data_IF_049875463729
#
_entry.id   IF_049875463729
#
_cell.length_a   1.000
_cell.length_b   1.000
_cell.length_c   1.000
_cell.angle_alpha   90.00
_cell.angle_beta   90.00
_cell.angle_gamma   90.00
#
_symmetry.space_group_name_H-M   'P 1'
#
loop_
_entity.id
_entity.type
_entity.pdbx_description
1 polymer ?
#
# COMPACT_ATOMS: atom_id res chain seq x y z
N UNK A 1 10.51 -11.52 -41.37
CA UNK A 1 9.84 -10.17 -40.56
C UNK A 1 9.10 -9.63 -41.52
N UNK A 2 8.11 -9.51 -41.30
CA UNK A 2 6.46 -9.22 -41.73
C UNK A 2 7.02 -7.75 -41.88
N UNK A 3 7.01 -6.98 -43.35
CA UNK A 3 7.04 -5.33 -43.34
C UNK A 3 5.40 -5.16 -42.62
N UNK A 4 5.46 -4.13 -41.81
CA UNK A 4 4.59 -3.57 -41.43
C UNK A 4 4.14 -2.48 -42.64
N UNK A 5 2.54 -2.47 -43.03
CA UNK A 5 2.54 -1.45 -44.04
C UNK A 5 2.25 0.45 -43.34
N UNK A 6 3.04 1.22 -44.50
CA UNK A 6 3.15 2.06 -43.91
C UNK A 6 1.89 2.53 -44.28
N UNK A 7 0.66 2.52 -44.14
CA UNK A 7 -1.00 2.82 -43.90
C UNK A 7 -0.93 3.00 -42.73
N UNK A 8 -0.42 2.00 -42.05
CA UNK A 8 -0.24 1.30 -40.44
C UNK A 8 0.28 2.39 -39.55
N UNK A 9 1.54 2.84 -40.17
CA UNK A 9 2.35 3.84 -39.83
C UNK A 9 1.96 4.90 -39.81
N UNK A 10 1.12 5.42 -40.76
CA UNK A 10 0.45 7.01 -41.03
C UNK A 10 -0.91 7.04 -40.33
N UNK A 11 -1.77 6.30 -39.72
CA UNK A 11 -2.77 6.35 -38.85
C UNK A 11 -2.59 6.27 -37.94
N UNK A 12 -1.06 5.40 -37.00
CA UNK A 12 -0.74 5.87 -35.41
C UNK A 12 -0.50 7.12 -35.36
N UNK A 13 0.40 7.82 -36.20
CA UNK A 13 1.12 9.10 -36.21
C UNK A 13 -0.58 10.04 -36.60
N UNK A 14 -1.28 9.77 -37.43
CA UNK A 14 -2.30 10.49 -36.77
C UNK A 14 -3.56 10.43 -35.85
N UNK A 15 -3.61 9.78 -35.10
CA UNK A 15 -4.30 8.77 -34.19
C UNK A 15 -3.34 10.07 -32.90
N UNK A 16 -2.09 9.99 -32.91
CA UNK A 16 -1.29 10.76 -31.97
C UNK A 16 -0.73 12.34 -32.01
N UNK A 17 -1.33 12.83 -33.25
CA UNK A 17 -1.25 13.85 -33.31
C UNK A 17 0.16 14.47 -33.76
N UNK A 18 0.75 13.65 -34.10
CA UNK A 18 2.58 13.61 -34.46
C UNK A 18 2.64 14.74 -35.57
N UNK A 19 3.72 15.74 -35.39
CA UNK A 19 4.18 16.38 -36.68
C UNK A 19 4.32 15.45 -38.60
N UNK A 20 3.42 15.79 -39.09
CA UNK A 20 3.74 14.83 -40.09
C UNK A 20 5.01 14.87 -41.21
N UNK A 21 5.99 15.75 -40.74
CA UNK A 21 7.15 16.21 -40.93
C UNK A 21 8.17 15.02 -40.64
N UNK A 22 7.74 14.30 -39.46
CA UNK A 22 8.57 13.10 -39.34
C UNK A 22 8.79 11.77 -40.21
N UNK A 23 7.22 11.74 -41.21
CA UNK A 23 7.45 10.86 -42.06
C UNK A 23 7.84 10.85 -43.21
N UNK A 24 9.02 11.63 -43.35
CA UNK A 24 9.62 12.13 -45.03
C UNK A 24 10.57 11.04 -44.99
N UNK A 25 10.04 9.77 -44.78
CA UNK A 25 10.85 8.71 -45.20
C UNK A 25 10.25 8.00 -46.98
N UNK A 26 11.02 8.88 -47.74
CA UNK A 26 11.41 8.47 -49.02
C UNK A 26 11.36 7.19 -49.62
N UNK A 27 11.11 6.36 -50.43
CA UNK A 27 10.83 4.97 -50.61
C UNK A 27 12.46 4.79 -51.37
N UNK A 28 13.48 5.44 -51.10
CA UNK A 28 14.66 4.97 -51.25
C UNK A 28 16.07 5.59 -50.24
N UNK A 29 15.45 5.06 -48.92
CA UNK A 29 16.36 5.21 -48.19
C UNK A 29 16.88 3.78 -47.75
N UNK A 30 18.13 3.62 -47.29
CA UNK A 30 18.88 2.95 -46.64
C UNK A 30 18.53 2.04 -45.88
N UNK A 31 18.83 0.46 -45.26
CA UNK A 31 17.95 0.57 -44.39
C UNK A 31 18.31 1.19 -42.86
N UNK A 32 19.33 1.15 -42.84
CA UNK A 32 19.96 2.08 -41.79
C UNK A 32 19.29 2.66 -41.64
N UNK A 33 19.11 3.74 -41.93
CA UNK A 33 18.00 5.08 -42.05
C UNK A 33 16.78 4.69 -41.62
N UNK A 34 16.00 3.46 -41.99
CA UNK A 34 14.92 3.39 -41.51
C UNK A 34 15.02 2.79 -40.37
N UNK A 35 15.51 1.85 -39.92
CA UNK A 35 16.20 1.83 -38.36
C UNK A 35 16.32 2.98 -37.59
N UNK A 36 17.07 3.93 -37.90
CA UNK A 36 17.40 5.02 -37.09
C UNK A 36 16.08 5.81 -36.87
N UNK A 37 15.16 6.08 -38.14
CA UNK A 37 13.91 6.51 -38.16
C UNK A 37 12.98 6.16 -37.34
N UNK A 38 13.29 4.81 -37.12
CA UNK A 38 12.49 3.92 -36.33
C UNK A 38 12.86 3.68 -34.45
N UNK A 39 14.05 4.45 -34.53
CA UNK A 39 14.86 4.14 -32.86
C UNK A 39 14.29 5.60 -32.60
N UNK A 40 14.31 6.90 -33.40
CA UNK A 40 14.41 8.23 -33.14
C UNK A 40 12.62 8.12 -32.37
N UNK A 41 11.48 7.61 -33.61
CA UNK A 41 10.21 7.78 -33.21
C UNK A 41 9.80 6.82 -32.03
N UNK A 42 10.35 5.71 -31.57
CA UNK A 42 9.86 4.78 -30.43
C UNK A 42 10.52 5.62 -29.34
N UNK A 43 12.00 5.97 -29.24
CA UNK A 43 12.26 7.36 -27.84
C UNK A 43 11.81 8.88 -28.32
N UNK A 44 11.50 9.20 -28.88
CA UNK A 44 10.22 10.15 -29.00
C UNK A 44 8.73 9.95 -27.94
N UNK A 45 8.06 8.60 -28.84
CA UNK A 45 6.83 8.09 -28.29
C UNK A 45 6.80 7.54 -26.58
N UNK A 46 8.22 7.40 -26.96
CA UNK A 46 8.58 6.67 -24.78
C UNK A 46 8.45 8.05 -24.32
N UNK A 47 9.49 9.35 -24.72
CA UNK A 47 9.45 10.53 -24.09
C UNK A 47 8.23 11.62 -24.30
N UNK A 48 7.39 11.31 -25.38
CA UNK A 48 5.85 11.62 -24.89
C UNK A 48 4.76 10.83 -24.24
N UNK A 49 4.94 10.09 -24.09
CA UNK A 49 4.12 9.26 -22.62
C UNK A 49 5.08 8.89 -21.57
N UNK A 50 6.00 8.96 -21.24
CA UNK A 50 6.43 9.52 -19.93
C UNK A 50 5.94 10.96 -19.78
N UNK A 51 5.96 11.46 -20.16
CA UNK A 51 5.60 13.31 -20.42
C UNK A 51 3.89 13.30 -19.89
N UNK A 52 3.14 12.76 -20.83
CA UNK A 52 1.51 12.10 -20.19
C UNK A 52 1.21 11.65 -18.95
N UNK A 53 2.33 10.42 -18.94
CA UNK A 53 2.60 10.27 -18.00
C UNK A 53 2.21 10.84 -16.26
N UNK A 54 3.28 11.66 -16.37
CA UNK A 54 4.26 12.56 -15.21
C UNK A 54 2.62 13.86 -15.09
N UNK A 55 1.96 14.38 -16.13
CA UNK A 55 1.08 15.31 -16.32
C UNK A 55 -0.28 14.87 -15.64
N UNK A 56 -0.60 13.57 -15.99
CA UNK A 56 -1.70 12.27 -15.31
C UNK A 56 -1.28 11.98 -13.45
N UNK A 57 -0.12 12.17 -13.29
CA UNK A 57 0.27 11.67 -11.42
C UNK A 57 -0.02 13.20 -10.99
N UNK A 58 0.60 14.09 -11.82
CA UNK A 58 -0.11 15.60 -11.06
C UNK A 58 -1.14 15.71 -11.34
N UNK A 59 -1.88 15.52 -11.97
CA UNK A 59 -3.36 15.73 -12.55
C UNK A 59 -4.50 15.11 -11.00
N UNK A 60 -3.38 13.93 -10.47
CA UNK A 60 -4.36 13.50 -9.41
C UNK A 60 -3.89 14.30 -8.76
N UNK A 61 -2.85 15.00 -7.99
CA UNK A 61 -2.53 15.62 -6.76
C UNK A 61 -3.19 17.17 -6.78
N UNK A 62 -3.65 17.03 -8.36
CA UNK A 62 -4.72 18.71 -8.33
C UNK A 62 -5.76 18.68 -7.82
N UNK A 63 -6.24 17.60 -7.58
CA UNK A 63 -7.80 17.35 -7.38
C UNK A 63 -8.03 16.11 -6.19
N UNK A 64 -7.26 16.11 -5.29
CA UNK A 64 -7.45 15.25 -3.44
C UNK A 64 -8.84 15.46 -3.08
N UNK A 65 -9.62 15.43 -3.79
CA UNK A 65 -10.71 15.89 -3.61
C UNK A 65 -11.76 14.46 -2.46
N UNK A 66 -12.67 14.52 -1.71
CA UNK A 66 -13.55 13.74 -1.40
C UNK A 66 -14.21 12.80 -2.73
N UNK A 67 -14.47 11.39 -2.28
CA UNK A 67 -15.41 10.71 -3.14
C UNK A 67 -16.96 10.48 -2.02
N UNK A 68 -17.26 10.80 -2.29
CA UNK A 68 -18.66 10.60 -1.58
C UNK A 68 -20.19 10.55 -2.87
N UNK A 69 -20.75 9.70 -3.07
CA UNK A 69 -22.01 9.34 -3.55
C UNK A 69 -21.98 9.08 -5.21
N UNK A 70 -20.70 8.72 -6.05
CA UNK A 70 -20.57 8.66 -6.54
C UNK A 70 -19.71 9.94 -7.02
N UNK A 71 -19.32 11.06 -6.56
CA UNK A 71 -19.01 12.05 -6.87
C UNK A 71 -17.45 12.39 -6.08
N UNK A 72 -16.41 12.92 -7.20
CA UNK A 72 -15.23 13.65 -6.77
C UNK A 72 -15.74 15.39 -6.19
N UNK A 73 -15.51 15.86 -4.94
CA UNK A 73 -16.01 17.28 -5.36
C UNK A 73 -15.12 17.57 -3.55
N UNK A 74 -14.97 18.50 -3.58
CA UNK A 74 -14.13 19.32 -2.04
C UNK A 74 -15.29 18.72 -1.11
N UNK A 75 -14.81 18.96 0.03
CA UNK A 75 -15.16 19.17 1.56
C UNK A 75 -16.45 20.50 1.51
N UNK A 76 -17.56 20.20 2.46
CA UNK A 76 -18.54 21.24 2.25
C UNK A 76 -18.03 23.15 2.68
N UNK A 77 -16.62 22.60 3.64
CA UNK A 77 -16.09 23.83 3.75
C UNK A 77 -14.64 24.34 3.52
N UNK A 78 -14.16 23.19 2.67
CA UNK A 78 -13.50 23.79 1.52
C UNK A 78 -11.53 23.65 2.67
N UNK A 79 -12.04 23.13 3.51
CA UNK A 79 -10.46 23.04 4.47
C UNK A 79 -9.54 21.55 3.60
N UNK A 80 -8.42 22.18 3.56
CA UNK A 80 -7.17 21.38 2.45
C UNK A 80 -6.13 21.47 4.01
N UNK A 81 -5.72 19.82 3.60
CA UNK A 81 -4.24 19.90 4.45
C UNK A 81 -3.21 19.64 3.02
N UNK A 82 -1.94 19.86 3.37
CA UNK A 82 -1.09 19.82 2.31
C UNK A 82 -0.34 18.18 2.39
N UNK A 83 0.21 17.22 1.04
CA UNK A 83 0.42 16.26 1.23
C UNK A 83 1.28 16.69 0.62
N UNK A 84 2.68 15.70 1.59
CA UNK A 84 4.05 15.58 0.98
C UNK A 84 4.93 14.88 0.02
N UNK A 85 5.83 15.06 -0.87
CA UNK A 85 6.39 14.35 -1.33
C UNK A 85 7.92 14.04 -0.51
N UNK A 86 8.03 12.47 -0.03
CA UNK A 86 8.79 12.03 1.30
C UNK A 86 10.22 12.33 0.56
N UNK A 87 10.39 12.44 -0.74
CA UNK A 87 12.10 12.62 -1.18
C UNK A 87 12.39 13.81 -1.15
N UNK A 88 11.27 14.74 -1.64
CA UNK A 88 11.53 15.86 -1.62
C UNK A 88 11.25 17.40 -0.57
N UNK A 89 10.23 16.66 0.01
CA UNK A 89 9.49 17.43 1.18
C UNK A 89 8.86 18.57 0.62
N UNK A 90 8.18 18.72 -1.12
CA UNK A 90 7.69 19.56 -1.59
C UNK A 90 6.26 19.47 -1.61
N UNK A 91 5.15 20.09 -1.48
CA UNK A 91 3.69 19.79 -1.73
C UNK A 91 3.48 19.37 -2.87
N UNK A 92 2.79 18.41 -2.88
CA UNK A 92 2.45 17.83 -3.90
C UNK A 92 0.93 18.03 -4.51
N UNK A 93 0.25 18.10 -3.44
CA UNK A 93 -1.53 18.78 -3.74
C UNK A 93 -2.14 19.09 -1.96
N UNK A 94 -3.05 19.59 -2.34
CA UNK A 94 -4.01 19.74 -1.29
C UNK A 94 -5.02 18.53 -0.70
N UNK A 95 -5.22 18.07 0.59
CA UNK A 95 -6.26 16.87 -0.02
C UNK A 95 -7.44 17.60 1.07
N UNK A 96 -8.58 17.36 0.60
CA UNK A 96 -9.72 18.08 1.15
C UNK A 96 -9.96 17.23 1.73
N UNK A 97 -10.79 18.17 3.49
CA UNK A 97 -11.04 17.92 4.70
C UNK A 97 -12.48 17.44 4.90
N UNK A 98 -13.11 16.24 4.93
CA UNK A 98 -14.61 16.13 5.35
C UNK A 98 -14.90 16.98 6.66
N UNK A 99 -16.18 17.77 6.97
CA UNK A 99 -16.84 17.94 7.63
C UNK A 99 -17.60 17.28 8.24
N UNK A 100 -17.97 17.52 9.70
CA UNK A 100 -19.29 16.02 10.21
C UNK A 100 -20.48 16.10 8.99
N UNK A 101 -20.97 17.10 8.36
CA UNK A 101 -22.03 17.21 7.32
C UNK A 101 -21.52 16.49 6.01
N UNK A 102 -20.51 16.14 5.13
CA UNK A 102 -19.66 15.33 4.68
C UNK A 102 -20.01 13.60 4.49
N UNK A 103 -19.52 13.52 6.42
CA UNK A 103 -19.54 12.08 6.94
C UNK A 103 -20.86 11.66 7.01
N UNK A 104 -21.72 12.58 7.69
CA UNK A 104 -23.30 11.73 7.90
C UNK A 104 -24.06 11.44 6.18
N UNK A 105 -23.55 12.76 5.36
CA UNK A 105 -23.85 12.36 3.45
C UNK A 105 -22.96 11.12 2.79
N UNK A 106 -22.14 10.71 3.45
CA UNK A 106 -21.43 9.38 2.86
C UNK A 106 -21.76 8.37 3.93
N UNK A 107 -22.14 8.46 5.11
CA UNK A 107 -23.23 7.04 5.87
C UNK A 107 -24.48 6.86 5.13
N UNK A 108 -25.35 8.08 4.61
CA UNK A 108 -26.43 8.30 4.31
C UNK A 108 -26.57 7.31 2.80
N UNK A 109 -25.28 7.86 1.63
CA UNK A 109 -25.45 7.08 0.97
C UNK A 109 -24.83 6.15 0.42
N UNK A 110 -24.02 5.63 1.60
CA UNK A 110 -23.61 4.03 2.01
C UNK A 110 -25.08 3.31 2.16
N UNK A 111 -25.83 3.64 3.17
CA UNK A 111 -27.08 3.19 3.63
C UNK A 111 -28.06 2.90 2.57
N UNK A 112 -28.36 3.47 1.60
CA UNK A 112 -29.14 3.53 0.30
C UNK A 112 -28.35 2.89 -0.27
N UNK A 113 -27.61 2.97 -0.82
CA UNK A 113 -26.68 2.19 -1.84
C UNK A 113 -26.28 0.48 -1.32
N UNK A 114 -26.38 -0.32 -0.46
CA UNK A 114 -26.26 -0.92 0.05
C UNK A 114 -27.64 -1.82 0.27
N UNK A 115 -28.68 -0.82 -0.15
CA UNK A 115 -30.53 -1.93 -0.42
C UNK A 115 -30.51 -2.33 -1.61
N UNK A 116 -29.36 -1.60 -2.94
CA UNK A 116 -29.74 -2.16 -3.78
C UNK A 116 -28.53 -2.87 -4.08
N UNK A 117 -27.45 -2.95 -3.56
CA UNK A 117 -26.27 -3.47 -3.83
C UNK A 117 -25.93 -4.98 -3.40
N UNK A 118 -26.40 -5.17 -2.27
CA UNK A 118 -26.63 -6.21 -1.50
C UNK A 118 -27.57 -7.57 -2.08
N UNK A 119 -28.48 -6.63 -3.09
CA UNK A 119 -29.38 -7.99 -3.81
C UNK A 119 -28.67 -8.05 -4.97
N UNK A 120 -28.04 -7.79 -5.89
CA UNK A 120 -27.13 -7.45 -6.88
C UNK A 120 -27.00 -9.22 -7.00
N UNK A 121 -27.13 -9.70 -8.05
CA UNK A 121 -26.70 -11.15 -8.52
C UNK A 121 -24.97 -11.34 -8.43
N UNK A 122 -24.26 -12.12 -7.85
CA UNK A 122 -22.83 -12.06 -8.08
C UNK A 122 -21.82 -11.94 -9.11
N UNK A 123 -22.62 -12.50 -10.24
CA UNK A 123 -21.95 -12.67 -11.63
C UNK A 123 -21.90 -10.85 -11.91
N UNK A 124 -22.85 -10.26 -11.51
CA UNK A 124 -22.53 -8.33 -11.83
C UNK A 124 -21.53 -7.53 -11.40
N UNK A 125 -21.57 -8.58 -9.85
CA UNK A 125 -20.59 -7.42 -9.10
C UNK A 125 -19.25 -7.72 -9.37
N UNK A 126 -18.70 -9.43 -9.82
CA UNK A 126 -18.20 -10.12 -10.53
C UNK A 126 -17.76 -8.92 -11.32
N UNK A 127 -18.87 -8.69 -12.74
CA UNK A 127 -17.96 -7.91 -13.98
C UNK A 127 -17.61 -6.35 -13.52
N UNK A 128 -18.44 -5.79 -12.77
CA UNK A 128 -18.05 -4.14 -12.13
C UNK A 128 -16.05 -4.57 -11.59
N UNK A 129 -16.08 -5.68 -10.48
CA UNK A 129 -14.72 -6.29 -10.20
C UNK A 129 -13.51 -6.22 -11.04
N UNK A 130 -14.17 -6.88 -12.25
CA UNK A 130 -13.27 -6.88 -13.15
C UNK A 130 -12.75 -5.96 -14.12
N UNK A 131 -13.75 -5.15 -14.49
CA UNK A 131 -13.48 -3.56 -15.71
C UNK A 131 -12.74 -2.87 -14.18
N UNK A 132 -12.76 -2.91 -12.72
CA UNK A 132 -11.74 -2.21 -12.23
C UNK A 132 -10.38 -2.48 -11.94
N UNK A 133 -10.28 -3.70 -12.19
CA UNK A 133 -8.82 -4.09 -11.83
C UNK A 133 -8.43 -3.76 -13.51
N UNK A 134 -9.24 -4.06 -14.69
CA UNK A 134 -8.63 -3.83 -16.12
C UNK A 134 -8.32 -2.55 -16.21
N UNK A 135 -9.40 -1.49 -15.38
CA UNK A 135 -8.58 -0.21 -15.44
C UNK A 135 -7.61 0.47 -14.53
N UNK A 136 -7.17 -0.65 -13.67
CA UNK A 136 -6.48 -0.29 -12.82
C UNK A 136 -4.65 -0.65 -13.32
N UNK A 137 -4.85 -1.55 -14.21
CA UNK A 137 -4.22 -2.30 -15.26
C UNK A 137 -3.76 -1.62 -16.27
N UNK A 138 -4.99 -1.04 -17.06
CA UNK A 138 -4.32 0.40 -17.87
C UNK A 138 -3.81 1.68 -16.80
N UNK A 139 -3.89 1.67 -16.29
CA UNK A 139 -3.33 3.07 -15.79
C UNK A 139 -2.08 2.68 -14.63
N UNK A 140 -2.11 1.41 -14.57
CA UNK A 140 -0.56 0.81 -13.97
C UNK A 140 0.18 1.82 -13.31
N UNK A 141 1.06 2.07 -14.44
CA UNK A 141 1.98 3.07 -14.08
C UNK A 141 1.83 4.46 -13.59
N UNK A 142 0.42 4.72 -13.50
CA UNK A 142 0.44 6.46 -12.92
C UNK A 142 0.03 5.93 -11.67
N UNK A 143 -0.68 5.05 -11.07
CA UNK A 143 -0.73 4.87 -9.87
C UNK A 143 0.28 4.55 -9.00
N UNK A 144 1.11 3.65 -9.60
CA UNK A 144 2.68 3.67 -9.15
C UNK A 144 3.66 4.68 -9.05
N UNK A 145 3.45 5.77 -9.74
CA UNK A 145 3.72 6.92 -9.75
C UNK A 145 3.50 7.75 -8.31
N UNK A 146 2.42 7.73 -9.02
CA UNK A 146 1.57 8.77 -8.02
C UNK A 146 1.83 8.09 -6.21
N UNK A 147 1.91 7.01 -6.28
CA UNK A 147 2.23 6.13 -5.41
C UNK A 147 3.47 6.24 -4.55
N UNK A 148 4.57 5.79 -5.76
CA UNK A 148 5.94 6.62 -5.45
C UNK A 148 6.32 7.98 -4.84
N UNK A 149 5.55 9.01 -4.89
CA UNK A 149 5.42 10.50 -5.18
C UNK A 149 5.09 10.84 -3.45
N UNK A 150 4.06 9.96 -3.42
CA UNK A 150 2.77 10.28 -1.79
C UNK A 150 3.89 9.38 -0.17
N UNK A 151 4.44 7.97 -0.97
CA UNK A 151 5.00 7.34 -0.10
C UNK A 151 5.86 7.16 0.43
N UNK A 152 7.20 7.33 -0.87
CA UNK A 152 8.36 7.13 -1.11
C UNK A 152 9.35 6.24 -1.70
N UNK A 153 8.67 4.94 -1.21
CA UNK A 153 8.75 3.84 -1.86
C UNK A 153 9.56 4.09 -3.42
N UNK A 154 10.35 2.56 -3.84
CA UNK A 154 10.96 2.92 -5.32
C UNK A 154 9.58 2.63 -5.65
N UNK A 155 9.64 2.95 -7.73
CA UNK A 155 8.92 3.07 -8.67
C UNK A 155 8.79 1.35 -8.65
N UNK A 156 9.77 0.59 -8.44
CA UNK A 156 9.61 -1.21 -8.94
C UNK A 156 8.90 -1.44 -7.80
N UNK A 157 8.96 -1.16 -6.49
CA UNK A 157 8.18 -1.97 -5.40
C UNK A 157 6.58 -1.24 -5.50
N UNK A 158 6.69 0.05 -6.31
CA UNK A 158 5.70 0.89 -6.57
C UNK A 158 4.58 -0.06 -7.09
N UNK A 159 5.17 -0.41 -8.61
CA UNK A 159 4.91 -0.95 -9.67
C UNK A 159 4.51 -2.89 -8.97
N UNK A 160 5.01 -3.23 -8.29
CA UNK A 160 4.72 -4.86 -8.02
C UNK A 160 3.19 -4.37 -7.16
N UNK A 161 3.38 -3.12 -6.34
CA UNK A 161 1.95 -3.16 -5.02
C UNK A 161 1.13 -2.92 -6.02
N UNK A 162 0.43 -2.21 -7.07
CA UNK A 162 -0.49 -2.46 -7.98
C UNK A 162 -0.46 -3.42 -8.32
N UNK A 163 0.55 -4.17 -9.19
CA UNK A 163 -0.05 -5.70 -9.84
C UNK A 163 -0.60 -6.43 -9.02
N UNK A 164 -0.15 -6.44 -7.10
CA UNK A 164 -0.67 -7.18 -6.38
C UNK A 164 -2.26 -6.85 -5.56
N UNK A 165 -2.66 -5.42 -6.14
CA UNK A 165 -3.73 -4.98 -6.21
C UNK A 165 -4.79 -5.18 -7.43
N UNK A 166 -4.28 -5.50 -8.47
CA UNK A 166 -4.93 -5.60 -9.58
C UNK A 166 -5.43 -7.39 -9.37
N UNK A 167 -4.22 -7.87 -9.36
CA UNK A 167 -4.47 -9.35 -8.95
C UNK A 167 -5.23 -9.94 -7.87
N UNK A 168 -5.61 -9.20 -6.41
CA UNK A 168 -6.02 -9.35 -5.20
C UNK A 168 -7.71 -8.71 -5.93
N UNK A 169 -8.00 -7.53 -6.82
CA UNK A 169 -9.15 -7.70 -7.11
C UNK A 169 -9.77 -8.41 -8.12
N UNK A 170 -9.07 -8.95 -9.26
CA UNK A 170 -9.82 -10.36 -9.68
C UNK A 170 -10.18 -11.02 -8.71
N UNK A 171 -9.19 -11.41 -7.85
CA UNK A 171 -9.16 -12.70 -6.78
C UNK A 171 -11.11 -12.51 -6.72
N UNK A 172 -10.91 -11.26 -5.96
CA UNK A 172 -12.74 -11.19 -5.11
C UNK A 172 -13.36 -11.20 -5.94
N UNK A 173 -13.01 -10.67 -7.44
CA UNK A 173 -14.17 -10.49 -8.25
C UNK A 173 -15.08 -12.12 -8.49
N UNK A 174 -14.02 -13.12 -8.72
CA UNK A 174 -14.19 -14.96 -8.29
C UNK A 174 -14.82 -15.03 -7.35
N UNK A 175 -14.21 -14.41 -6.14
CA UNK A 175 -14.90 -15.22 -5.09
C UNK A 175 -16.05 -14.82 -4.42
N UNK A 176 -17.04 -13.55 -5.44
CA UNK A 176 -18.14 -13.31 -5.44
C UNK A 176 -19.25 -14.25 -5.88
N UNK A 177 -19.11 -15.44 -6.45
CA UNK A 177 -19.50 -16.98 -6.93
C UNK A 177 -19.21 -17.79 -5.93
N UNK A 178 -18.21 -17.86 -5.09
CA UNK A 178 -17.58 -19.09 -4.16
C UNK A 178 -18.29 -18.64 -2.80
N UNK A 179 -19.27 -17.48 -2.56
CA UNK A 179 -19.92 -17.31 -1.05
C UNK A 179 -21.58 -18.44 -1.12
N UNK A 180 -21.05 -19.61 -0.80
CA UNK A 180 -21.76 -20.60 -1.00
C UNK A 180 -22.39 -20.54 0.19
N UNK A 181 -23.71 -21.43 0.64
CA UNK A 181 -24.50 -22.14 1.26
C UNK A 181 -24.31 -23.30 1.71
N UNK A 182 -24.79 -23.58 2.73
CA UNK A 182 -24.48 -25.31 3.34
C UNK A 182 -26.06 -25.88 3.39
N UNK A 183 -26.31 -26.96 3.04
CA UNK A 183 -27.75 -27.62 3.34
C UNK A 183 -26.98 -29.00 4.32
N UNK A 184 -27.16 -28.79 5.84
CA UNK A 184 -27.01 -29.70 7.10
C UNK A 184 -28.58 -30.76 7.65
N UNK A 185 -27.68 -31.81 7.54
CA UNK A 185 -29.36 -33.02 7.54
C UNK A 185 -29.69 -32.36 9.28
N UNK A 186 -31.12 -32.42 9.27
CA UNK A 186 -31.66 -32.14 10.39
C UNK A 186 -31.76 -33.51 11.68
N UNK A 187 -31.58 -32.82 13.09
CA UNK A 187 -32.14 -34.10 13.60
C UNK A 187 -33.42 -35.19 13.55
N UNK A 188 -34.43 -34.13 13.04
CA UNK A 188 -36.08 -34.93 13.18
C UNK A 188 -36.15 -35.07 11.57
N UNK A 189 -36.54 -36.10 11.36
CA UNK A 189 -37.19 -36.65 10.05
C UNK A 189 -38.07 -35.46 9.53
N UNK A 190 -38.13 -35.06 8.22
CA UNK A 190 -38.76 -34.14 7.35
C UNK A 190 -37.88 -33.14 7.48
N UNK A 191 -36.85 -32.68 8.03
CA UNK A 191 -36.38 -31.29 8.51
C UNK A 191 -35.25 -30.98 8.28
N UNK A 192 -34.84 -29.92 6.91
CA UNK A 192 -33.69 -29.45 6.80
C UNK A 192 -33.10 -28.28 7.32
N UNK A 193 -31.85 -28.44 7.38
CA UNK A 193 -31.06 -26.75 7.93
C UNK A 193 -30.42 -26.47 6.77
N UNK A 194 -30.93 -24.70 6.26
CA UNK A 194 -30.11 -24.49 5.29
C UNK A 194 -28.98 -23.13 5.91
N UNK A 195 -27.96 -23.11 5.48
CA UNK A 195 -27.21 -22.01 6.18
C UNK A 195 -26.37 -20.89 4.49
N UNK A 196 -27.15 -20.24 4.99
CA UNK A 196 -27.23 -18.72 3.38
C UNK A 196 -26.06 -17.96 3.70
N UNK A 197 -25.03 -17.16 3.10
CA UNK A 197 -24.36 -16.23 3.51
C UNK A 197 -24.73 -14.93 2.87
N UNK A 198 -25.20 -13.52 3.92
CA UNK A 198 -25.65 -12.94 3.49
C UNK A 198 -24.44 -11.37 4.01
N UNK A 199 -24.55 -10.32 2.83
CA UNK A 199 -23.99 -9.00 3.42
C UNK A 199 -24.09 -8.36 4.59
N UNK A 200 -23.13 -8.19 5.40
CA UNK A 200 -22.68 -7.51 6.52
C UNK A 200 -23.63 -6.31 7.03
N UNK A 201 -23.86 -5.55 5.99
CA UNK A 201 -24.22 -4.05 5.99
C UNK A 201 -22.97 -3.75 5.33
N UNK A 202 -23.47 -1.82 5.44
CA UNK A 202 -22.46 -0.70 5.19
C UNK A 202 -21.24 -0.94 6.21
N UNK A 203 -19.75 -0.98 5.48
CA UNK A 203 -18.45 -1.31 6.23
C UNK A 203 -17.70 0.15 6.50
N UNK A 204 -17.01 0.39 7.29
CA UNK A 204 -15.88 1.57 7.81
C UNK A 204 -14.72 0.63 7.12
N UNK A 205 -13.90 1.50 6.58
CA UNK A 205 -12.36 1.25 6.23
C UNK A 205 -11.16 2.15 7.05
N UNK A 206 -10.51 1.98 7.80
CA UNK A 206 -9.43 2.91 8.02
C UNK A 206 -8.23 1.87 7.78
N UNK A 207 -7.43 2.66 6.79
CA UNK A 207 -6.19 2.22 6.37
C UNK A 207 -4.63 3.29 6.76
N UNK A 208 -3.83 2.32 6.68
CA UNK A 208 -2.29 2.62 6.96
C UNK A 208 -1.65 3.28 5.69
N UNK A 209 -0.56 3.89 5.65
CA UNK A 209 -0.01 5.02 4.41
C UNK A 209 1.11 3.57 3.92
N UNK A 210 1.78 2.86 4.26
CA UNK A 210 2.83 2.24 4.24
C UNK A 210 2.22 1.45 2.33
N UNK A 211 1.44 0.93 2.48
CA UNK A 211 0.78 -0.01 1.26
C UNK A 211 -0.39 0.41 0.56
N UNK A 212 -0.33 1.80 0.34
CA UNK A 212 -1.88 2.16 -0.04
C UNK A 212 -2.63 1.92 -1.20
N UNK A 213 -2.60 1.19 -1.64
CA UNK A 213 -3.00 0.09 -2.77
C UNK A 213 -3.67 -0.62 -2.49
N UNK A 214 -3.04 -1.82 -1.88
CA UNK A 214 -2.96 -2.97 -1.27
C UNK A 214 -3.68 -2.71 -0.12
N UNK A 215 -3.78 -1.82 0.47
CA UNK A 215 -4.73 -1.94 2.07
C UNK A 215 -5.90 -1.63 1.85
N UNK A 216 -5.68 -0.39 0.71
CA UNK A 216 -7.23 0.15 -0.04
C UNK A 216 -7.88 -0.90 -0.49
N UNK A 217 -7.48 -1.80 -1.75
CA UNK A 217 -7.99 -3.11 -2.57
C UNK A 217 -8.17 -3.87 -1.60
N UNK A 218 -7.67 -4.53 -0.37
CA UNK A 218 -8.17 -5.45 0.29
C UNK A 218 -9.65 -4.74 0.98
N UNK A 219 -9.53 -4.05 1.25
CA UNK A 219 -11.06 -3.62 1.99
C UNK A 219 -12.10 -3.45 0.96
N UNK A 220 -11.94 -2.37 -0.16
CA UNK A 220 -13.00 -2.01 -0.96
C UNK A 220 -13.72 -3.13 -1.82
N UNK A 221 -12.61 -4.13 -2.37
CA UNK A 221 -12.90 -4.87 -3.46
C UNK A 221 -13.33 -6.29 -2.57
N UNK A 222 -12.86 -6.78 -1.60
CA UNK A 222 -13.58 -7.22 -0.20
C UNK A 222 -15.37 -7.25 -0.14
N UNK A 223 -15.60 -5.76 0.46
CA UNK A 223 -16.90 -4.96 0.54
C UNK A 223 -17.66 -5.25 -0.69
N UNK A 224 -17.09 -5.01 -1.46
CA UNK A 224 -17.61 -4.81 -2.80
C UNK A 224 -18.44 -5.84 -3.26
N UNK A 225 -17.44 -7.06 -3.08
CA UNK A 225 -17.71 -8.31 -3.72
C UNK A 225 -18.38 -9.26 -2.79
N UNK A 226 -18.69 -8.82 -1.57
CA UNK A 226 -19.40 -9.60 -0.60
C UNK A 226 -20.72 -8.73 -0.39
N UNK A 227 -21.05 -7.57 -1.26
CA UNK A 227 -22.30 -7.08 -1.25
C UNK A 227 -22.37 -6.34 -0.54
N UNK A 228 -21.55 -5.51 -0.05
CA UNK A 228 -21.69 -4.78 1.29
C UNK A 228 -21.10 -3.67 0.71
N UNK A 229 -21.86 -2.22 1.15
CA UNK A 229 -21.29 -0.68 0.59
C UNK A 229 -20.37 -0.38 1.97
N UNK A 230 -19.02 0.83 1.25
CA UNK A 230 -17.81 0.69 1.68
C UNK A 230 -17.82 1.88 1.93
N UNK A 231 -17.21 3.09 3.50
CA UNK A 231 -16.51 4.28 3.39
C UNK A 231 -15.19 3.80 3.71
N UNK A 232 -14.22 4.38 3.15
CA UNK A 232 -13.28 3.91 3.53
C UNK A 232 -12.54 5.42 3.69
N UNK A 233 -11.63 5.27 4.75
CA UNK A 233 -10.74 6.86 5.40
C UNK A 233 -9.20 5.92 4.89
N UNK A 234 -8.50 6.69 3.88
CA UNK A 234 -7.33 6.58 3.87
C UNK A 234 -6.67 6.96 4.87
N UNK A 235 -5.19 7.30 4.67
CA UNK A 235 -4.29 7.69 5.42
C UNK A 235 -4.14 9.36 4.24
N UNK A 236 -3.52 10.51 5.72
CA UNK A 236 -3.42 11.47 5.01
C UNK A 236 -2.20 11.51 4.15
N UNK A 237 -1.27 11.10 4.32
CA UNK A 237 0.29 10.94 3.42
C UNK A 237 0.01 10.41 2.48
N UNK A 238 -1.23 9.32 2.21
CA UNK A 238 -1.26 8.86 0.60
C UNK A 238 -2.52 8.78 0.14
N UNK A 239 -3.16 9.51 0.25
CA UNK A 239 -4.70 9.95 -0.29
C UNK A 239 -4.44 9.72 -2.15
N UNK A 240 -3.73 10.03 -2.75
CA UNK A 240 -3.68 10.08 -3.96
C UNK A 240 -3.90 8.52 -4.55
N UNK A 241 -3.22 7.73 -4.02
CA UNK A 241 -3.47 6.05 -4.63
C UNK A 241 -5.00 6.09 -4.36
N UNK A 242 -5.59 5.82 -3.44
CA UNK A 242 -6.55 5.72 -2.43
C UNK A 242 -7.82 6.26 -3.84
N UNK A 243 -7.75 7.38 -4.32
CA UNK A 243 -8.26 8.04 -4.91
C UNK A 243 -8.58 7.62 -6.56
N UNK A 244 -6.95 7.79 -7.15
CA UNK A 244 -6.77 6.81 -8.03
C UNK A 244 -7.97 5.52 -8.03
N UNK A 245 -7.52 4.76 -7.20
CA UNK A 245 -8.41 3.28 -7.36
C UNK A 245 -9.67 3.38 -7.48
N UNK A 246 -9.96 4.52 -6.40
CA UNK A 246 -11.33 4.94 -6.82
C UNK A 246 -12.17 5.48 -7.61
N UNK A 247 -11.16 6.10 -8.72
CA UNK A 247 -11.73 6.33 -9.98
C UNK A 247 -11.72 5.37 -10.97
N UNK A 248 -10.84 4.04 -10.68
CA UNK A 248 -10.87 3.27 -11.55
C UNK A 248 -12.32 2.41 -11.03
N UNK A 249 -12.72 2.45 -9.70
CA UNK A 249 -14.44 1.68 -9.40
C UNK A 249 -15.34 2.55 -9.99
N UNK A 250 -15.29 3.72 -10.07
CA UNK A 250 -15.90 5.05 -10.44
C UNK A 250 -15.97 4.40 -12.60
N UNK A 251 -15.18 4.77 -12.73
CA UNK A 251 -14.97 4.41 -14.61
C UNK A 251 -15.41 2.96 -14.98
N UNK A 252 -15.44 2.12 -13.92
CA UNK A 252 -15.75 1.03 -14.29
C UNK A 252 -17.11 0.76 -14.41
N UNK A 253 -18.01 1.87 -13.68
CA UNK A 253 -19.57 1.51 -13.08
C UNK A 253 -20.27 1.39 -12.05
N UNK A 254 -18.84 1.22 -11.30
CA UNK A 254 -20.14 0.78 -9.81
C UNK A 254 -21.12 2.04 -9.11
N UNK A 255 -21.96 1.55 -8.38
CA UNK A 255 -23.03 2.22 -7.84
C UNK A 255 -22.71 3.44 -7.64
N UNK A 256 -23.09 4.31 -7.59
CA UNK A 256 -23.00 5.45 -6.70
C UNK A 256 -23.55 5.73 -5.13
N UNK A 257 -22.54 5.38 -4.28
CA UNK A 257 -22.77 5.40 -2.51
C UNK A 257 -22.70 3.88 -2.26
N UNK A 258 -21.98 3.03 -3.16
CA UNK A 258 -21.42 2.06 -2.81
C UNK A 258 -19.55 2.30 -2.19
N UNK A 259 -19.04 3.13 -3.19
CA UNK A 259 -18.11 2.99 -2.40
C UNK A 259 -18.30 4.41 -1.93
N UNK A 260 -16.96 5.20 -1.13
CA UNK A 260 -17.19 6.58 -0.59
C UNK A 260 -15.86 7.13 -0.11
N UNK A 261 -15.37 7.45 -0.02
CA UNK A 261 -13.66 7.68 0.14
C UNK A 261 -13.93 9.43 0.56
N UNK A 262 -13.56 8.92 2.62
CA UNK A 262 -13.09 10.41 2.93
C UNK A 262 -12.25 10.52 3.69
N UNK A 263 -11.98 11.78 4.31
CA UNK A 263 -10.62 12.41 4.88
C UNK A 263 -11.02 13.21 5.78
N UNK A 264 -10.04 13.55 7.06
CA UNK A 264 -10.67 14.77 7.64
C UNK A 264 -9.52 14.05 9.16
N UNK A 265 -9.51 14.84 9.96
CA UNK A 265 -8.69 14.43 11.17
C UNK A 265 -9.31 13.27 11.86
N UNK A 266 -7.93 12.62 12.16
CA UNK A 266 -8.68 11.32 12.35
C UNK A 266 -9.05 10.70 13.52
N UNK A 267 -9.08 11.31 14.82
CA UNK A 267 -9.71 11.35 15.54
C UNK A 267 -11.39 11.75 15.37
N UNK A 268 -11.64 13.05 15.09
CA UNK A 268 -13.30 13.18 14.95
C UNK A 268 -13.89 12.10 14.00
N UNK A 269 -12.83 12.28 12.30
CA UNK A 269 -13.58 11.56 11.81
C UNK A 269 -13.81 9.73 12.01
N UNK A 270 -12.78 8.99 12.65
CA UNK A 270 -13.34 7.97 13.02
C UNK A 270 -14.59 7.65 14.01
N UNK A 271 -14.38 8.67 15.70
CA UNK A 271 -15.38 8.90 16.50
C UNK A 271 -16.53 8.90 15.65
N UNK A 272 -16.99 9.95 14.64
CA UNK A 272 -18.24 10.24 14.18
C UNK A 272 -18.69 9.04 13.46
N UNK A 273 -17.83 8.52 12.52
CA UNK A 273 -18.30 7.70 11.64
C UNK A 273 -18.58 5.96 12.33
N UNK A 274 -17.53 5.61 13.49
CA UNK A 274 -17.97 4.74 14.70
C UNK A 274 -19.45 4.85 15.70
N UNK A 275 -19.59 5.81 15.81
CA UNK A 275 -20.38 6.24 16.32
C UNK A 275 -21.96 5.82 15.68
N UNK A 276 -21.61 6.06 14.32
CA UNK A 276 -23.14 6.01 13.62
C UNK A 276 -23.77 4.22 13.49
N UNK A 277 -24.92 3.99 13.78
CA UNK A 277 -25.51 2.82 13.98
C UNK A 277 -25.87 2.23 11.99
N UNK A 278 -25.22 2.72 11.03
CA UNK A 278 -25.44 2.64 9.85
C UNK A 278 -24.48 1.47 9.63
N UNK A 279 -23.07 1.63 10.06
CA UNK A 279 -22.01 1.04 9.78
C UNK A 279 -22.09 -0.16 10.57
N UNK A 280 -22.02 -1.69 10.19
CA UNK A 280 -22.09 -3.04 10.92
C UNK A 280 -20.85 -3.68 11.25
N UNK A 281 -20.01 -2.83 10.01
CA UNK A 281 -18.34 -3.54 10.24
C UNK A 281 -17.39 -2.25 10.37
N UNK A 282 -16.41 -2.78 11.24
CA UNK A 282 -14.95 -2.03 10.93
C UNK A 282 -13.68 -2.77 10.27
N UNK A 283 -13.09 -2.25 9.29
CA UNK A 283 -11.89 -2.90 8.92
C UNK A 283 -10.52 -2.22 9.05
N UNK A 284 -10.00 -2.54 9.82
CA UNK A 284 -8.74 -1.71 10.50
C UNK A 284 -7.36 -2.36 9.78
N UNK A 285 -6.41 -1.36 9.00
CA UNK A 285 -4.89 -1.52 9.06
C UNK A 285 -4.06 -0.39 9.73
N UNK A 286 -3.78 -0.58 10.61
CA UNK A 286 -2.62 0.72 11.38
C UNK A 286 -1.72 -0.29 12.68
N UNK A 287 -1.95 1.13 13.19
CA UNK A 287 -0.61 0.72 14.62
C UNK A 287 -1.89 -0.13 15.69
N UNK A 288 -1.22 -1.04 16.53
CA UNK A 288 -2.00 -1.43 17.78
C UNK A 288 -2.89 -0.83 18.65
N UNK A 289 -2.24 0.56 18.86
CA UNK A 289 -2.48 1.32 19.66
C UNK A 289 -3.86 1.86 19.23
N UNK A 290 -4.14 2.01 17.80
CA UNK A 290 -4.84 2.92 17.03
C UNK A 290 -6.22 1.63 17.00
N UNK A 291 -6.07 0.49 16.50
CA UNK A 291 -6.77 -0.75 16.89
C UNK A 291 -7.05 -0.87 17.79
N UNK A 292 -6.36 -1.00 19.44
CA UNK A 292 -7.40 -0.96 20.67
C UNK A 292 -8.37 -0.41 20.82
N UNK A 293 -8.05 1.14 20.14
CA UNK A 293 -8.95 2.32 20.10
C UNK A 293 -10.25 2.35 19.79
N UNK A 294 -10.19 2.14 18.37
CA UNK A 294 -11.31 1.52 17.24
C UNK A 294 -12.16 0.37 17.59
N UNK A 295 -11.88 -0.91 18.14
CA UNK A 295 -12.15 -2.14 18.97
C UNK A 295 -12.96 -1.58 19.82
N UNK A 296 -12.54 -0.72 20.85
CA UNK A 296 -13.54 -0.09 22.18
C UNK A 296 -14.71 0.81 21.52
N UNK A 297 -14.40 1.63 20.36
CA UNK A 297 -15.35 2.59 19.87
C UNK A 297 -16.31 1.24 19.04
N UNK A 298 -15.65 -0.03 18.83
CA UNK A 298 -16.88 -0.84 17.71
C UNK A 298 -17.87 -1.34 18.81
N UNK A 299 -17.54 -1.50 20.51
CA UNK A 299 -18.32 -2.29 21.40
C UNK A 299 -19.66 -1.41 21.71
N UNK A 300 -19.58 -0.14 21.31
CA UNK A 300 -20.47 1.20 21.38
C UNK A 300 -21.67 0.26 20.73
N UNK A 301 -21.89 0.02 19.72
CA UNK A 301 -22.87 -0.15 18.40
C UNK A 301 -22.48 -1.70 17.68
N UNK A 302 -21.85 -2.89 18.51
CA UNK A 302 -21.66 -3.76 18.36
C UNK A 302 -21.30 -4.20 16.51
N UNK A 303 -20.67 -3.23 16.33
CA UNK A 303 -19.49 -3.95 15.18
C UNK A 303 -18.71 -4.89 15.06
N UNK A 304 -18.94 -5.58 13.72
CA UNK A 304 -18.40 -6.68 13.67
C UNK A 304 -16.69 -6.20 13.07
N UNK A 305 -15.68 -6.41 13.87
CA UNK A 305 -14.15 -6.09 13.71
C UNK A 305 -13.54 -7.30 12.61
N UNK A 306 -12.23 -6.54 12.26
CA UNK A 306 -11.28 -7.21 11.47
C UNK A 306 -10.06 -6.34 11.47
N UNK A 307 -9.01 -6.62 12.37
CA UNK A 307 -7.96 -5.74 12.67
C UNK A 307 -6.53 -6.58 12.28
N UNK A 308 -6.35 -5.91 11.05
CA UNK A 308 -4.47 -5.94 11.06
C UNK A 308 -3.49 -4.71 11.17
N UNK A 309 -2.80 -5.65 12.43
CA UNK A 309 -2.26 -4.43 13.30
C UNK A 309 -0.70 -4.91 13.12
N UNK A 310 0.27 -4.01 14.03
CA UNK A 310 1.56 -3.34 13.62
C UNK A 310 1.98 -5.32 14.40
N UNK A 311 3.02 -5.95 13.78
CA UNK A 311 3.83 -6.82 14.73
C UNK A 311 5.28 -5.81 15.06
N UNK A 312 6.02 -7.12 15.02
CA UNK A 312 7.52 -7.19 15.18
C UNK A 312 8.17 -8.50 15.36
N UNK A 313 8.37 -8.76 14.01
CA UNK A 313 8.81 -10.10 13.11
C UNK A 313 10.10 -10.74 14.08
N UNK A 314 10.12 -11.79 14.64
CA UNK A 314 11.20 -12.92 14.69
C UNK A 314 11.81 -13.01 13.85
N UNK A 315 13.13 -13.14 13.93
CA UNK A 315 13.75 -14.33 12.54
C UNK A 315 15.09 -15.08 13.28
N UNK A 316 14.80 -16.44 13.18
CA UNK A 316 15.58 -17.34 14.26
C UNK A 316 16.62 -17.23 13.15
N UNK A 317 18.32 -17.24 13.11
CA UNK A 317 19.03 -17.67 12.03
C UNK A 317 19.93 -18.86 13.31
N UNK A 318 19.68 -20.13 12.75
CA UNK A 318 20.33 -21.41 13.27
C UNK A 318 21.62 -21.38 13.21
N UNK A 319 22.55 -22.16 13.98
CA UNK A 319 23.87 -22.91 13.62
C UNK A 319 24.43 -23.49 12.45
N UNK A 320 23.39 -24.50 11.74
CA UNK A 320 23.60 -25.21 10.60
C UNK A 320 22.86 -24.40 9.50
N UNK A 321 22.57 -23.13 9.74
CA UNK A 321 22.51 -22.30 8.30
C UNK A 321 23.81 -21.96 7.34
N UNK A 322 23.84 -20.99 6.30
CA UNK A 322 24.65 -20.60 5.68
C UNK A 322 24.32 -18.87 6.15
N UNK A 323 25.37 -18.61 6.91
CA UNK A 323 24.76 -17.04 7.39
C UNK A 323 25.07 -15.98 6.41
N UNK A 324 25.61 -16.39 5.59
CA UNK A 324 25.80 -15.60 4.29
C UNK A 324 24.80 -15.33 3.41
N UNK A 325 23.81 -16.58 2.90
CA UNK A 325 22.92 -16.69 2.27
C UNK A 325 21.90 -16.23 3.27
N UNK A 326 21.39 -16.62 3.94
CA UNK A 326 20.49 -16.14 5.08
C UNK A 326 20.76 -14.50 5.18
N UNK A 327 21.63 -13.68 5.45
CA UNK A 327 21.82 -12.39 5.49
C UNK A 327 21.26 -12.18 4.67
N UNK A 328 21.78 -12.33 2.65
CA UNK A 328 21.08 -11.92 1.82
C UNK A 328 19.57 -11.65 1.64
N UNK A 329 19.15 -12.70 2.09
CA UNK A 329 17.85 -12.88 1.71
C UNK A 329 17.00 -11.92 2.70
N UNK A 330 17.67 -11.75 4.34
CA UNK A 330 17.02 -11.22 4.99
C UNK A 330 17.17 -9.54 4.70
N UNK A 331 18.45 -9.41 4.17
CA UNK A 331 18.65 -7.68 4.06
C UNK A 331 17.61 -7.27 2.76
N UNK A 332 17.15 -7.92 1.55
CA UNK A 332 16.13 -7.55 0.50
C UNK A 332 14.67 -7.86 1.57
N UNK A 333 14.26 -8.45 2.29
CA UNK A 333 13.31 -8.79 2.64
C UNK A 333 12.77 -7.53 4.18
N UNK A 334 14.37 -7.09 4.77
CA UNK A 334 14.30 -5.90 5.86
C UNK A 334 14.07 -4.67 5.18
N UNK A 335 14.91 -4.41 4.07
CA UNK A 335 14.95 -3.47 3.68
C UNK A 335 14.10 -2.36 2.53
N UNK A 336 12.89 -3.68 2.52
CA UNK A 336 11.94 -3.84 0.88
C UNK A 336 10.82 -2.05 2.09
N UNK A 337 10.11 -0.64 1.34
CA UNK A 337 10.09 0.23 1.90
C UNK A 337 10.09 0.82 2.93
N UNK A 338 12.04 1.10 2.86
CA UNK A 338 12.56 1.19 3.93
C UNK A 338 12.14 0.95 5.39
N UNK A 339 11.86 -0.78 5.42
CA UNK A 339 11.44 -1.19 6.42
C UNK A 339 10.24 -1.00 7.11
N UNK A 340 9.26 0.10 6.59
CA UNK A 340 8.02 0.48 6.32
C UNK A 340 6.84 -0.56 6.43
N UNK A 341 6.87 -2.14 6.87
CA UNK A 341 6.26 -3.27 6.46
C UNK A 341 6.21 -3.67 8.04
N UNK A 342 4.81 -3.99 7.92
CA UNK A 342 4.20 -4.61 9.48
C UNK A 342 4.99 -5.83 9.55
N UNK A 343 4.89 -6.58 8.26
CA UNK A 343 5.91 -8.14 8.33
C UNK A 343 7.22 -8.11 7.96
N UNK A 344 7.76 -6.85 8.32
CA UNK A 344 9.05 -6.29 8.40
C UNK A 344 10.02 -7.66 9.27
N UNK A 345 10.91 -7.89 8.82
CA UNK A 345 12.29 -8.44 9.79
C UNK A 345 12.30 -7.29 10.99
N UNK A 346 12.93 -7.55 11.79
CA UNK A 346 12.89 -6.53 12.83
C UNK A 346 14.31 -7.46 13.66
N UNK A 347 13.42 -8.42 14.61
CA UNK A 347 14.87 -9.03 15.67
C UNK A 347 15.57 -10.14 15.20
N UNK A 348 16.60 -10.23 15.35
CA UNK A 348 16.99 -11.10 14.48
C UNK A 348 17.89 -11.89 15.50
N UNK A 349 17.53 -13.16 16.09
CA UNK A 349 17.57 -13.87 17.14
C UNK A 349 18.80 -14.62 16.32
N UNK A 350 20.03 -15.22 16.90
CA UNK A 350 21.13 -15.50 16.33
C UNK A 350 21.65 -16.57 17.00
N UNK A 351 22.24 -17.68 16.88
CA UNK A 351 22.69 -18.36 17.56
C UNK A 351 24.43 -17.76 17.23
N UNK A 352 24.77 -17.98 18.72
CA UNK A 352 26.71 -17.50 18.77
C UNK A 352 27.20 -18.28 17.97
N UNK A 353 27.56 -19.29 17.57
CA UNK A 353 28.33 -20.06 16.79
C UNK A 353 28.37 -19.48 15.25
N UNK A 354 27.05 -18.53 14.99
CA UNK A 354 27.03 -18.08 13.46
C UNK A 354 27.29 -16.43 13.66
N UNK A 355 27.12 -15.83 14.77
CA UNK A 355 26.51 -14.30 15.10
C UNK A 355 27.44 -13.40 14.51
N UNK A 356 28.91 -13.43 14.16
CA UNK A 356 29.34 -12.68 13.62
C UNK A 356 29.61 -12.40 12.35
N UNK A 357 29.75 -13.55 11.47
CA UNK A 357 29.39 -13.95 10.58
C UNK A 357 28.40 -13.23 9.28
N UNK A 358 27.00 -13.84 10.20
CA UNK A 358 25.91 -13.23 10.00
C UNK A 358 25.65 -11.96 10.00
N UNK A 359 25.94 -11.09 11.28
CA UNK A 359 26.22 -9.71 11.46
C UNK A 359 27.63 -9.03 10.23
N UNK A 360 28.29 -9.65 9.87
CA UNK A 360 29.25 -9.08 8.69
C UNK A 360 28.56 -8.80 7.77
N UNK A 361 28.13 -9.91 7.33
CA UNK A 361 27.44 -10.46 5.57
C UNK A 361 26.50 -9.38 5.97
N UNK A 362 25.59 -9.03 6.56
CA UNK A 362 24.16 -8.80 6.79
C UNK A 362 24.61 -6.73 6.52
N UNK A 363 25.45 -6.79 7.38
CA UNK A 363 25.78 -5.25 6.86
C UNK A 363 26.39 -4.42 6.30
N UNK A 364 27.29 -5.71 5.41
CA UNK A 364 27.50 -5.41 4.09
C UNK A 364 27.21 -5.30 3.07
N UNK A 365 26.10 -6.40 2.93
CA UNK A 365 24.65 -6.48 2.39
C UNK A 365 24.67 -4.95 2.46
N UNK A 366 23.64 -4.71 3.67
CA UNK A 366 23.01 -3.35 3.77
C UNK A 366 23.58 -2.01 2.75
N UNK A 367 25.13 -1.98 3.23
CA UNK A 367 25.51 -1.34 3.00
C UNK A 367 25.53 -0.87 0.77
N UNK A 368 25.47 -1.68 0.46
CA UNK A 368 25.37 -1.72 -1.17
C UNK A 368 23.85 -1.35 -1.78
N UNK A 369 23.05 -0.80 -0.86
CA UNK A 369 21.71 -0.17 -1.10
C UNK A 369 21.67 1.43 -1.58
N UNK A 370 21.41 1.58 -2.59
CA UNK A 370 21.41 2.87 -3.00
C UNK A 370 19.82 3.83 -2.05
N UNK A 371 20.07 4.22 -1.66
CA UNK A 371 19.10 5.25 -0.70
C UNK A 371 19.01 6.65 -1.74
N UNK A 372 17.44 7.02 -1.71
CA UNK A 372 17.50 8.02 -2.71
C UNK A 372 15.70 8.47 -3.56
N UNK A 373 15.53 9.32 -4.28
CA UNK A 373 14.63 9.51 -4.67
C UNK A 373 13.71 8.07 -5.23
N UNK A 374 12.69 7.34 -4.78
CA UNK A 374 11.93 6.41 -5.52
C UNK A 374 11.92 6.40 -7.11
N UNK A 375 11.59 7.32 -7.32
CA UNK A 375 11.12 7.83 -9.24
C UNK A 375 13.03 7.77 -9.61
N UNK A 376 14.11 7.50 -9.20
CA UNK A 376 15.13 7.70 -9.59
C UNK A 376 15.71 6.11 -9.83
N UNK A 377 15.62 5.47 -11.10
CA UNK A 377 16.08 4.24 -11.36
C UNK A 377 17.27 3.53 -10.55
N UNK A 378 17.57 3.90 -10.44
CA UNK A 378 19.50 3.68 -9.74
C UNK A 378 18.99 3.26 -8.19
N UNK A 379 17.99 3.72 -7.53
CA UNK A 379 17.41 3.49 -5.77
C UNK A 379 17.19 2.43 -5.44
N UNK A 380 17.57 1.79 -4.78
CA UNK A 380 16.93 0.40 -4.61
C UNK A 380 16.29 0.55 -3.26
N UNK A 381 16.28 1.98 -2.34
CA UNK A 381 15.33 1.90 -0.96
C UNK A 381 15.47 3.51 -0.70
N UNK A 382 13.98 3.67 -0.91
CA UNK A 382 13.47 5.04 -0.75
C UNK A 382 13.55 6.09 0.55
N UNK A 383 12.38 6.77 0.89
CA UNK A 383 12.55 7.72 1.91
C UNK A 383 11.31 7.18 3.10
N UNK A 384 11.69 7.47 4.09
CA UNK A 384 10.55 7.40 5.42
C UNK A 384 9.41 8.45 4.86
N UNK A 385 8.30 7.64 5.06
CA UNK A 385 6.56 8.66 5.14
C UNK A 385 7.01 10.26 5.20
N UNK A 386 7.34 10.35 6.14
CA UNK A 386 7.95 11.30 7.20
C UNK A 386 8.44 11.62 8.10
N UNK A 387 8.53 13.57 8.48
CA UNK A 387 9.40 13.56 9.65
C UNK A 387 9.04 12.78 10.86
N UNK A 388 7.97 12.59 11.29
CA UNK A 388 7.35 11.85 12.65
C UNK A 388 8.19 10.14 12.57
N UNK A 389 8.34 9.59 11.22
CA UNK A 389 9.28 8.37 11.21
C UNK A 389 10.01 8.47 11.28
N UNK A 390 11.26 10.04 11.06
CA UNK A 390 12.39 9.84 10.81
C UNK A 390 12.80 10.47 12.14
N UNK A 391 12.10 11.18 13.18
CA UNK A 391 12.21 11.49 14.65
C UNK A 391 12.43 10.43 15.35
N UNK A 392 11.28 9.46 15.00
CA UNK A 392 11.41 8.10 15.82
C UNK A 392 12.24 7.26 15.47
N UNK A 393 12.72 7.17 14.47
CA UNK A 393 14.16 6.66 14.02
C UNK A 393 15.37 6.65 14.56
N UNK A 394 15.69 7.99 14.56
CA UNK A 394 16.22 8.68 15.59
C UNK A 394 16.59 8.61 16.66
N UNK A 395 15.57 7.98 17.87
CA UNK A 395 14.76 7.96 18.94
C UNK A 395 15.40 6.48 19.62
N UNK A 396 15.26 5.59 18.62
CA UNK A 396 15.52 4.10 18.59
C UNK A 396 16.94 3.97 18.59
N UNK A 397 17.59 4.74 17.35
CA UNK A 397 18.70 4.19 17.44
C UNK A 397 19.91 5.39 18.08
N UNK A 398 18.96 6.04 19.18
CA UNK A 398 20.20 6.93 20.41
C UNK A 398 19.81 6.40 21.19
N UNK A 399 18.78 5.45 21.81
CA UNK A 399 18.33 4.93 22.80
C UNK A 399 19.13 3.43 22.62
N UNK A 400 19.57 3.01 21.66
CA UNK A 400 20.20 1.70 21.08
C UNK A 400 21.40 1.94 21.89
N UNK A 401 22.53 3.37 21.41
CA UNK A 401 23.51 3.91 21.33
C UNK A 401 23.94 4.10 22.80
N UNK A 402 22.89 4.53 23.72
CA UNK A 402 23.51 5.22 24.89
C UNK A 402 23.18 3.83 25.86
N UNK A 403 22.80 2.53 25.51
CA UNK A 403 22.36 1.57 26.00
C UNK A 403 23.75 0.66 25.58
N UNK A 404 24.37 0.79 25.07
CA UNK A 404 26.01 0.36 24.47
C UNK A 404 25.55 -0.50 23.48
N UNK A 405 24.59 -0.64 22.73
CA UNK A 405 24.43 -1.31 21.56
C UNK A 405 25.82 -0.83 20.36
N UNK A 406 25.95 -2.26 19.38
CA UNK A 406 26.77 -1.56 18.59
C UNK A 406 26.40 -1.08 17.19
N UNK A 407 26.44 0.04 16.65
CA UNK A 407 25.83 0.58 15.25
C UNK A 407 26.72 -0.20 14.73
N UNK A 408 27.05 -1.04 13.79
CA UNK A 408 27.72 -1.74 12.54
C UNK A 408 27.66 -0.85 11.43
N UNK A 409 26.50 -0.41 10.72
CA UNK A 409 26.63 0.39 10.22
C UNK A 409 25.21 1.32 9.82
N UNK A 410 25.20 2.40 9.39
CA UNK A 410 24.21 3.21 8.97
C UNK A 410 23.73 4.16 10.53
N UNK A 411 22.57 4.16 10.98
CA UNK A 411 22.43 5.01 12.29
C UNK A 411 22.31 6.46 12.11
N UNK A 412 22.17 6.62 10.36
CA UNK A 412 22.12 8.24 11.02
C UNK A 412 21.49 8.84 9.13
N UNK A 413 20.84 9.93 9.75
CA UNK A 413 20.06 11.13 8.81
C UNK A 413 20.79 10.76 7.38
N UNK A 414 20.01 10.77 6.22
CA UNK A 414 21.07 11.35 4.80
C UNK A 414 20.32 12.69 3.98
N UNK A 415 21.33 13.55 4.13
CA UNK A 415 21.08 14.72 3.86
C UNK A 415 20.11 15.81 4.66
N UNK A 416 20.07 16.69 3.80
CA UNK A 416 19.10 17.35 4.63
C UNK A 416 17.61 17.87 4.47
N UNK A 417 17.21 17.46 2.98
CA UNK A 417 16.15 17.94 2.19
C UNK A 417 15.87 16.29 1.70
N UNK A 418 14.26 15.82 1.84
CA UNK A 418 13.51 14.73 2.46
C UNK A 418 14.33 14.00 3.48
N UNK A 419 12.99 12.69 3.51
CA UNK A 419 12.98 12.10 4.85
C UNK A 419 14.46 10.41 4.54
N UNK A 420 15.15 10.59 4.18
CA UNK A 420 16.25 9.66 4.24
C UNK A 420 16.94 9.31 5.51
N UNK A 421 16.94 7.88 5.47
CA UNK A 421 17.63 7.19 6.58
C UNK A 421 18.64 5.96 6.42
N UNK A 422 19.57 5.95 6.45
CA UNK A 422 20.83 5.32 6.30
C UNK A 422 20.42 3.64 6.75
N UNK A 423 20.61 2.52 6.07
CA UNK A 423 20.21 1.04 6.22
C UNK A 423 21.03 0.80 7.49
N UNK A 424 20.49 0.47 9.08
CA UNK A 424 21.07 0.44 10.16
C UNK A 424 21.33 -1.13 10.43
N UNK A 425 22.08 -1.57 10.66
CA UNK A 425 22.32 -2.47 11.51
C UNK A 425 22.77 -2.57 13.04
N UNK A 426 22.20 -2.71 14.12
CA UNK A 426 22.27 -2.41 15.50
C UNK A 426 22.67 -3.94 16.13
N UNK A 427 23.72 -4.34 16.69
CA UNK A 427 24.17 -5.77 16.92
C UNK A 427 24.25 -5.82 18.89
N UNK A 428 24.38 -6.59 19.14
CA UNK A 428 24.70 -6.83 20.25
C UNK A 428 23.42 -6.01 21.29
N UNK A 429 22.01 -5.86 20.56
CA UNK A 429 20.93 -5.76 21.28
C UNK A 429 20.66 -6.75 22.58
N UNK A 430 19.80 -6.33 23.19
CA UNK A 430 19.07 -7.31 24.63
C UNK A 430 17.72 -6.55 24.61
N UNK A 431 17.12 -7.58 25.43
CA UNK A 431 15.61 -6.73 26.09
C UNK A 431 15.54 -5.68 26.26
N UNK A 432 15.99 -5.07 26.46
CA UNK A 432 15.67 -3.89 27.40
C UNK A 432 16.18 -2.40 26.59
N UNK A 433 16.47 -2.73 25.50
CA UNK A 433 16.52 -1.58 23.99
C UNK A 433 14.89 -1.36 23.87
N UNK A 434 14.99 -0.17 23.74
CA UNK A 434 13.13 0.20 23.37
C UNK A 434 13.42 -0.10 21.79
N UNK A 435 14.01 -0.66 20.99
CA UNK A 435 13.65 -0.84 19.69
C UNK A 435 13.49 -2.58 19.64
N UNK A 436 14.01 -2.83 21.03
CA UNK A 436 13.10 -4.67 20.83
C UNK A 436 11.72 -4.98 21.42
N UNK A 437 11.47 -3.97 21.91
CA UNK A 437 9.84 -3.88 22.68
C UNK A 437 8.81 -3.24 21.74
N UNK A 438 9.31 -2.25 21.19
CA UNK A 438 8.61 -1.43 19.94
C UNK A 438 8.80 -1.33 18.62
N UNK A 439 7.72 -1.62 17.83
CA UNK A 439 8.27 -2.24 16.27
C UNK A 439 8.96 -0.57 15.63
N UNK A 440 9.86 -0.95 14.96
CA UNK A 440 10.90 0.28 14.67
C UNK A 440 10.20 0.65 13.84
N UNK A 441 9.24 -0.05 12.71
CA UNK A 441 8.75 0.60 11.29
C UNK A 441 9.47 1.41 10.53
N UNK A 442 11.18 1.19 10.38
CA UNK A 442 12.39 2.10 9.96
C UNK A 442 13.25 0.93 9.27
N UNK A 443 14.16 1.46 8.59
CA UNK A 443 15.47 0.88 7.94
C UNK A 443 16.09 0.06 9.30
N UNK A 444 15.61 -0.46 10.23
CA UNK A 444 16.95 -0.75 11.17
C UNK A 444 16.40 -2.55 11.40
N UNK A 445 17.71 -2.74 12.16
CA UNK A 445 17.93 -4.49 11.49
C UNK A 445 18.09 -4.53 13.10
N UNK A 446 17.61 -5.14 14.31
CA UNK A 446 18.32 -5.54 15.40
C UNK A 446 18.61 -7.16 15.38
N UNK A 447 20.07 -7.02 16.08
CA UNK A 447 20.65 -8.33 16.03
C UNK A 447 21.08 -8.59 17.17
N UNK A 448 20.63 -9.70 17.89
CA UNK A 448 20.55 -10.53 19.39
C UNK A 448 21.60 -12.22 19.17
N UNK A 449 22.49 -11.93 19.86
CA UNK A 449 23.01 -13.06 19.93
C UNK A 449 22.11 -14.20 21.13
N UNK A 450 22.09 -15.06 20.87
CA UNK A 450 21.29 -16.51 21.35
C UNK A 450 22.14 -18.01 21.71
N UNK A 451 21.89 -18.20 22.91
CA UNK A 451 23.04 -19.53 22.88
C UNK A 451 21.88 -20.35 22.55
N UNK A 452 21.12 -20.98 22.38
CA UNK A 452 20.55 -21.87 21.78
C UNK A 452 18.96 -21.48 20.77
N UNK A 453 18.59 -22.38 20.17
CA UNK A 453 16.98 -22.52 19.39
C UNK A 453 16.02 -21.97 20.62
N UNK A 454 16.14 -22.53 21.72
CA UNK A 454 15.08 -22.37 22.82
C UNK A 454 15.10 -21.09 23.08
N UNK A 455 16.54 -20.36 23.57
CA UNK A 455 16.31 -19.04 23.98
C UNK A 455 15.60 -18.32 23.14
N UNK A 456 16.18 -18.71 21.71
CA UNK A 456 15.78 -17.80 20.35
C UNK A 456 13.98 -17.82 20.71
N UNK A 457 13.31 -18.92 20.83
CA UNK A 457 11.89 -19.20 20.46
C UNK A 457 11.52 -18.32 21.94
N UNK A 458 12.23 -18.44 22.96
CA UNK A 458 11.56 -17.45 24.19
C UNK A 458 11.35 -15.95 24.13
N UNK A 459 12.52 -15.62 23.84
CA UNK A 459 12.67 -14.26 23.16
C UNK A 459 11.61 -13.84 22.18
N UNK A 460 11.90 -14.91 21.03
CA UNK A 460 10.74 -14.86 19.66
C UNK A 460 9.25 -14.38 20.41
N UNK A 461 8.59 -15.15 21.61
CA UNK A 461 6.97 -15.06 21.83
C UNK A 461 7.34 -14.04 23.20
N UNK A 462 8.12 -13.59 23.67
CA UNK A 462 8.19 -12.84 24.58
C UNK A 462 6.99 -11.16 24.79
N UNK A 463 6.54 -10.71 23.23
CA UNK A 463 5.98 -9.61 23.21
C UNK A 463 4.81 -10.13 22.71
N UNK A 464 3.62 -9.27 23.39
CA UNK A 464 2.54 -9.57 23.13
C UNK A 464 1.47 -9.07 21.44
N UNK A 465 2.57 -9.19 20.61
CA UNK A 465 2.43 -9.04 19.23
C UNK A 465 2.72 -10.33 18.51
N UNK A 466 1.98 -10.87 17.46
CA UNK A 466 2.24 -12.01 16.72
C UNK A 466 1.75 -11.51 15.21
N UNK A 467 2.41 -11.47 14.03
CA UNK A 467 2.03 -11.35 12.79
C UNK A 467 2.92 -12.31 11.34
N UNK A 468 4.11 -12.05 11.91
CA UNK A 468 5.01 -12.41 11.19
C UNK A 468 6.51 -13.43 11.66
N UNK A 469 7.04 -14.27 11.43
CA UNK A 469 8.21 -15.06 11.62
C UNK A 469 8.99 -15.67 10.57
#
# INVERSE_FOLDING_TARGET
MHRLPTQFLENTVRHLNLPLALLGISAQQSKAESELALCVITDYIKIKLSQEMFMKAESVFAQLNLYIDGQFRPGSEGQTVPVHNPATGEVLGHLAQSTIADLDEALCAADRAFRTWSIRPAYERQMILEKAAALMEARRDEIARVLTMEMGKTLVEAKGEVDFAIATTRWYGEECRRAYGRLIPARAAGHQHMVLKEPVGPVLAFVSWNFPASNVIRKVAGAVAAGCSIIIRPSEETPGTALAIARCFHDAGLPAGVLNVVTGRPSETSTHLMASPVAKKVSVTGSVAVGKLIARLATETLKRCTMELGGHAPVIIAKDCDPEKAAAIMVAAKFRNAGQVCTSPTRFLVEEAVYDRFVTAFAEKSQTLVVGDGLDPVTTMGALVNSKRLDWTETLVQDARDRGARIVTGGQRIGNKGWFYAPTVIANVNPDHLAMNEEPFAPIALMMPVASIDAALEEANRLPVGLAS
#
